data_IF_883043321503
#
_entry.id   IF_883043321503
#
_cell.length_a   1.000
_cell.length_b   1.000
_cell.length_c   1.000
_cell.angle_alpha   90.00
_cell.angle_beta   90.00
_cell.angle_gamma   90.00
#
_symmetry.space_group_name_H-M   'P 1'
#
loop_
_entity.id
_entity.type
_entity.pdbx_description
1 polymer ?
#
# COMPACT_ATOMS: atom_id res chain seq x y z
N UNK A 1 -19.82 -22.64 -84.54
CA UNK A 1 -21.42 -24.08 -84.16
C UNK A 1 -21.81 -22.98 -82.59
N UNK A 2 -22.99 -23.88 -82.30
CA UNK A 2 -23.17 -23.34 -80.93
C UNK A 2 -22.72 -23.35 -79.85
N UNK A 3 -23.22 -23.00 -78.85
CA UNK A 3 -22.19 -22.47 -77.57
C UNK A 3 -23.09 -23.63 -76.86
N UNK A 4 -22.07 -24.29 -75.81
CA UNK A 4 -22.89 -25.16 -74.27
C UNK A 4 -22.08 -24.15 -73.29
N UNK A 5 -22.76 -23.55 -72.52
CA UNK A 5 -22.55 -22.84 -71.09
C UNK A 5 -23.16 -23.94 -70.66
N UNK A 6 -21.75 -24.81 -69.40
CA UNK A 6 -22.11 -25.34 -68.77
C UNK A 6 -22.72 -24.73 -67.44
N UNK A 7 -23.53 -25.00 -66.49
CA UNK A 7 -23.66 -24.04 -65.58
C UNK A 7 -22.79 -24.95 -64.15
N UNK A 8 -21.88 -24.90 -63.52
CA UNK A 8 -21.64 -25.59 -62.24
C UNK A 8 -22.13 -24.93 -61.67
N UNK A 9 -22.55 -25.79 -60.08
CA UNK A 9 -23.53 -26.12 -59.06
C UNK A 9 -22.85 -25.12 -58.42
N UNK A 10 -23.25 -24.07 -58.21
CA UNK A 10 -22.76 -23.12 -56.38
C UNK A 10 -22.62 -23.91 -55.08
N UNK A 11 -21.35 -24.29 -54.68
CA UNK A 11 -21.95 -24.93 -53.14
C UNK A 11 -22.18 -23.98 -52.63
N UNK A 12 -23.20 -23.77 -51.33
CA UNK A 12 -23.56 -23.10 -50.45
C UNK A 12 -22.34 -22.43 -49.45
N UNK A 13 -21.45 -22.41 -49.02
CA UNK A 13 -20.77 -22.64 -47.59
C UNK A 13 -21.61 -22.13 -46.75
N UNK A 14 -21.18 -23.30 -46.11
CA UNK A 14 -22.01 -23.78 -44.30
C UNK A 14 -21.78 -22.63 -44.09
N UNK A 15 -22.60 -21.40 -43.16
CA UNK A 15 -22.45 -20.14 -42.24
C UNK A 15 -21.44 -20.96 -41.09
N UNK A 16 -20.59 -20.38 -40.92
CA UNK A 16 -19.78 -21.30 -39.52
C UNK A 16 -20.46 -20.48 -38.67
N UNK A 17 -20.51 -21.15 -37.67
CA UNK A 17 -21.48 -20.78 -36.35
C UNK A 17 -20.45 -20.06 -35.71
N UNK A 18 -20.45 -18.64 -35.73
CA UNK A 18 -19.70 -17.78 -34.89
C UNK A 18 -20.02 -17.93 -33.66
N UNK A 19 -19.22 -18.76 -32.38
CA UNK A 19 -19.14 -18.86 -31.43
C UNK A 19 -19.32 -17.29 -30.90
N UNK A 20 -20.60 -16.45 -30.51
CA UNK A 20 -20.13 -15.32 -29.34
C UNK A 20 -19.49 -15.67 -28.03
N UNK A 21 -18.38 -15.67 -27.69
CA UNK A 21 -17.88 -15.65 -26.90
C UNK A 21 -18.26 -14.60 -25.48
N UNK A 22 -19.98 -14.78 -25.06
CA UNK A 22 -19.82 -14.24 -23.86
C UNK A 22 -18.76 -14.01 -22.96
N UNK A 23 -17.72 -12.93 -23.25
CA UNK A 23 -17.18 -12.86 -22.12
C UNK A 23 -17.77 -11.83 -20.63
N UNK A 24 -18.49 -12.81 -20.26
CA UNK A 24 -18.78 -11.93 -19.25
C UNK A 24 -18.36 -12.31 -17.99
N UNK A 25 -16.74 -11.59 -18.33
CA UNK A 25 -16.01 -11.65 -16.68
C UNK A 25 -16.66 -10.08 -15.89
N UNK A 26 -17.58 -10.46 -14.82
CA UNK A 26 -17.78 -9.20 -13.76
C UNK A 26 -16.42 -9.23 -13.52
N UNK A 27 -15.82 -7.62 -12.74
CA UNK A 27 -14.66 -7.34 -12.77
C UNK A 27 -14.38 -7.73 -11.61
N UNK A 28 -13.34 -8.56 -11.48
CA UNK A 28 -12.53 -9.62 -10.24
C UNK A 28 -12.06 -8.87 -9.20
N UNK A 29 -12.69 -7.93 -8.25
CA UNK A 29 -12.04 -7.50 -6.78
C UNK A 29 -10.34 -8.41 -7.05
N UNK A 30 -9.52 -7.17 -7.23
CA UNK A 30 -7.97 -7.24 -7.52
C UNK A 30 -7.42 -8.87 -6.80
N UNK A 31 -6.76 -10.06 -7.40
CA UNK A 31 -6.34 -10.65 -7.35
C UNK A 31 -4.73 -10.74 -7.56
N UNK A 32 -4.53 -11.64 -6.72
CA UNK A 32 -2.37 -12.16 -6.83
C UNK A 32 -2.69 -12.78 -8.54
N UNK A 33 -1.85 -12.38 -9.19
CA UNK A 33 -1.49 -13.04 -10.52
C UNK A 33 -2.17 -12.22 -11.41
N UNK A 34 -3.09 -11.20 -10.96
CA UNK A 34 -3.88 -9.87 -12.63
C UNK A 34 -2.70 -8.95 -12.48
N UNK A 35 -2.99 -8.69 -13.64
CA UNK A 35 -1.88 -7.49 -14.45
C UNK A 35 -2.32 -6.16 -14.47
N UNK A 36 -1.57 -5.30 -14.08
CA UNK A 36 -1.93 -3.81 -13.89
C UNK A 36 -2.78 -2.99 -14.96
N UNK A 37 -3.56 -2.67 -14.10
CA UNK A 37 -4.54 -2.08 -15.53
C UNK A 37 -3.58 -0.47 -16.83
N UNK A 38 -3.82 -1.84 -17.91
CA UNK A 38 -2.76 -0.36 -18.99
C UNK A 38 -3.66 0.45 -19.19
N UNK A 39 -3.94 1.53 -18.97
CA UNK A 39 -4.65 2.82 -18.41
C UNK A 39 -4.16 3.76 -18.73
N UNK A 40 -4.48 4.94 -19.80
CA UNK A 40 -4.02 6.26 -19.85
C UNK A 40 -4.86 7.27 -19.54
N UNK A 41 -5.12 7.14 -18.00
CA UNK A 41 -6.21 7.51 -17.45
C UNK A 41 -5.74 8.45 -15.99
N UNK A 42 -4.34 8.14 -15.23
CA UNK A 42 -3.90 8.79 -13.99
C UNK A 42 -2.92 10.10 -14.43
N UNK A 43 -2.94 10.80 -13.64
CA UNK A 43 -2.46 12.28 -13.79
C UNK A 43 -1.68 12.46 -12.74
N UNK A 44 -0.25 13.36 -13.39
CA UNK A 44 0.48 13.57 -12.00
C UNK A 44 1.50 15.00 -11.79
N UNK A 45 0.67 15.58 -11.07
CA UNK A 45 0.82 17.07 -10.82
C UNK A 45 -0.37 18.21 -11.66
N UNK A 46 -0.14 17.75 -13.02
CA UNK A 46 -1.08 19.10 -13.76
C UNK A 46 -1.58 18.13 -14.91
N UNK A 47 -3.07 18.29 -15.48
CA UNK A 47 -3.85 17.37 -16.13
C UNK A 47 -3.21 17.32 -17.70
N UNK A 48 -1.87 17.74 -17.62
CA UNK A 48 -1.29 17.21 -19.23
C UNK A 48 -0.30 16.32 -19.06
N UNK A 49 -0.18 15.94 -17.86
CA UNK A 49 0.82 15.21 -17.43
C UNK A 49 0.17 13.41 -17.37
N UNK A 50 -0.17 12.92 -18.04
CA UNK A 50 -0.72 11.80 -18.37
C UNK A 50 0.38 10.51 -17.95
N UNK A 51 -0.30 9.37 -17.14
CA UNK A 51 0.71 8.58 -16.52
C UNK A 51 -0.05 7.38 -16.97
N UNK A 52 0.71 6.05 -17.32
CA UNK A 52 0.70 4.87 -17.74
C UNK A 52 1.32 4.29 -16.29
N UNK A 53 0.55 3.90 -15.52
CA UNK A 53 0.79 3.11 -14.25
C UNK A 53 1.55 1.52 -14.68
N UNK A 54 1.11 0.89 -15.77
CA UNK A 54 1.38 -0.56 -16.24
C UNK A 54 2.81 -0.43 -16.82
N UNK A 55 3.11 0.53 -17.59
CA UNK A 55 4.41 0.97 -18.61
C UNK A 55 4.94 1.53 -17.36
N UNK A 56 4.75 1.62 -16.03
CA UNK A 56 6.11 2.39 -15.19
C UNK A 56 6.24 0.82 -14.45
N UNK A 57 5.50 0.08 -13.99
CA UNK A 57 6.11 -0.75 -13.08
C UNK A 57 6.06 -1.61 -13.77
N UNK A 58 7.74 -2.16 -14.98
CA UNK A 58 7.96 -2.98 -15.44
C UNK A 58 9.25 -3.55 -14.47
N UNK A 59 8.95 -3.69 -13.63
CA UNK A 59 9.52 -4.46 -12.42
C UNK A 59 9.26 -4.35 -10.65
N UNK A 60 9.92 -4.41 -10.06
CA UNK A 60 9.60 -4.50 -8.15
C UNK A 60 9.02 -3.38 -8.38
N UNK A 61 7.36 -2.63 -7.70
CA UNK A 61 6.96 -1.54 -7.15
C UNK A 61 5.94 -1.80 -6.13
N UNK A 62 5.23 -0.62 -5.39
CA UNK A 62 4.23 -0.49 -4.59
C UNK A 62 3.09 0.38 -5.76
N UNK A 63 1.88 -0.20 -5.33
CA UNK A 63 0.85 0.99 -5.64
C UNK A 63 -0.20 1.37 -4.52
N UNK A 64 -0.60 2.60 -3.56
CA UNK A 64 -0.95 3.09 -2.80
C UNK A 64 -2.26 3.18 -3.42
N UNK A 65 -3.53 2.89 -2.92
CA UNK A 65 -4.50 3.40 -2.46
C UNK A 65 -5.36 4.27 -1.74
N UNK A 66 -5.79 5.13 -2.02
CA UNK A 66 -6.08 6.27 -0.69
C UNK A 66 -7.52 6.56 -0.80
N UNK A 67 -8.21 6.86 -0.17
CA UNK A 67 -9.97 7.34 -0.19
C UNK A 67 -9.71 8.88 -0.23
N UNK A 68 -8.83 9.66 -0.35
CA UNK A 68 -8.43 11.06 -0.73
C UNK A 68 -7.18 11.70 -0.05
N UNK A 69 -7.06 12.84 -0.74
CA UNK A 69 -5.99 13.63 -0.31
C UNK A 69 -6.34 14.37 0.40
N UNK A 70 -5.08 14.84 1.33
CA UNK A 70 -5.96 15.71 2.45
C UNK A 70 -6.80 14.91 3.94
N UNK A 71 -6.87 13.72 3.23
CA UNK A 71 -7.67 13.40 4.54
C UNK A 71 -6.79 12.63 6.03
N UNK A 72 -7.28 13.13 7.12
CA UNK A 72 -6.84 12.77 8.46
C UNK A 72 -6.02 11.43 8.49
N UNK A 73 -6.85 10.39 8.16
CA UNK A 73 -5.66 9.25 8.06
C UNK A 73 -5.08 9.31 7.02
N UNK A 74 -4.54 9.55 5.99
CA UNK A 74 -4.01 9.30 4.90
C UNK A 74 -2.71 10.30 5.07
N UNK A 75 -3.43 11.74 5.48
CA UNK A 75 -2.11 12.62 5.62
C UNK A 75 -1.64 12.63 7.07
N UNK A 76 -2.00 12.06 7.74
CA UNK A 76 -0.94 11.67 9.15
C UNK A 76 -0.05 10.72 9.36
N UNK A 77 -0.80 9.32 8.61
CA UNK A 77 0.04 8.42 9.06
C UNK A 77 -0.01 7.35 7.62
N UNK A 78 -1.02 7.16 6.50
CA UNK A 78 -0.81 6.07 5.87
C UNK A 78 0.38 6.28 4.95
N UNK A 79 0.61 7.67 4.25
CA UNK A 79 1.71 8.24 3.26
C UNK A 79 2.75 8.52 3.79
N UNK A 80 2.89 9.05 4.53
CA UNK A 80 4.00 9.33 5.39
C UNK A 80 4.84 8.60 6.36
N UNK A 81 3.57 6.81 6.48
CA UNK A 81 4.26 5.94 7.03
C UNK A 81 4.85 5.09 6.07
N UNK A 82 5.15 5.31 4.85
CA UNK A 82 5.65 5.05 3.75
C UNK A 82 7.14 5.62 3.70
N UNK A 83 6.67 6.87 3.33
CA UNK A 83 8.16 8.22 3.49
C UNK A 83 9.18 7.73 4.36
N UNK A 84 8.56 7.55 5.48
CA UNK A 84 9.38 7.69 6.93
C UNK A 84 10.12 6.16 6.78
N UNK A 85 10.07 4.94 6.57
CA UNK A 85 9.82 3.62 6.46
C UNK A 85 11.85 2.91 5.62
N UNK A 86 12.39 2.79 6.59
CA UNK A 86 13.98 2.44 6.23
C UNK A 86 13.97 1.74 5.00
N UNK A 87 12.96 0.65 4.47
CA UNK A 87 12.78 0.11 3.50
C UNK A 87 12.06 0.64 2.30
N UNK A 88 12.04 1.58 2.29
CA UNK A 88 11.29 2.33 0.96
C UNK A 88 12.44 2.09 -0.22
N UNK A 89 13.83 2.51 -0.15
CA UNK A 89 14.35 1.89 -1.07
C UNK A 89 14.54 0.91 -1.63
N UNK A 90 14.33 0.28 -1.24
CA UNK A 90 14.05 -1.92 -1.54
C UNK A 90 12.54 -1.98 -1.85
N UNK A 91 11.64 -0.78 -2.39
CA UNK A 91 10.17 -1.54 -2.77
C UNK A 91 10.58 -1.44 -4.22
N UNK A 92 11.77 -0.98 -4.93
CA UNK A 92 10.93 -0.25 -6.41
C UNK A 92 10.59 0.89 -6.32
N UNK A 93 9.86 1.22 -7.45
CA UNK A 93 8.93 2.40 -8.16
C UNK A 93 7.92 2.01 -6.58
N UNK A 94 7.61 3.42 -6.40
CA UNK A 94 6.21 3.23 -5.09
C UNK A 94 5.30 4.62 -5.70
N UNK A 95 4.36 4.33 -6.20
CA UNK A 95 3.09 5.08 -6.49
C UNK A 95 1.82 5.42 -5.35
N UNK A 96 1.59 6.54 -5.42
CA UNK A 96 0.31 7.22 -4.14
C UNK A 96 -0.85 7.36 -5.56
N UNK A 97 -1.84 6.13 -5.51
CA UNK A 97 -3.23 6.73 -6.12
C UNK A 97 -4.25 7.31 -5.28
N UNK A 98 -4.91 8.24 -5.76
CA UNK A 98 -6.14 9.46 -5.10
C UNK A 98 -7.25 9.66 -6.04
N UNK A 99 -8.41 9.08 -5.67
CA UNK A 99 -9.56 9.67 -6.47
C UNK A 99 -10.12 11.10 -6.57
N UNK A 100 -8.97 11.73 -6.66
CA UNK A 100 -8.87 13.47 -6.78
C UNK A 100 -8.20 14.10 -8.25
N UNK A 101 -8.23 15.22 -8.59
CA UNK A 101 -7.65 15.99 -9.73
C UNK A 101 -6.51 16.18 -9.65
N UNK A 102 -5.55 16.10 -10.66
CA UNK A 102 -4.45 16.30 -10.39
C UNK A 102 -3.86 17.92 -9.48
N UNK A 103 -4.54 18.70 -9.47
CA UNK A 103 -4.15 20.18 -8.62
C UNK A 103 -4.12 19.71 -7.34
N UNK A 104 -5.07 18.92 -6.87
CA UNK A 104 -5.35 18.43 -5.48
C UNK A 104 -4.40 17.79 -4.92
N UNK A 105 -3.84 16.50 -6.05
CA UNK A 105 -3.14 15.73 -5.52
C UNK A 105 -1.40 15.64 -5.54
N UNK A 106 -1.43 17.08 -6.87
CA UNK A 106 0.48 17.54 -6.48
C UNK A 106 -0.01 18.73 -5.64
N UNK A 107 -0.65 19.49 -5.07
CA UNK A 107 -0.91 19.66 -3.52
C UNK A 107 -0.62 19.52 -2.36
N UNK A 108 -1.24 18.12 -2.55
CA UNK A 108 -1.08 17.23 -1.34
C UNK A 108 -0.06 16.52 -1.09
N UNK A 109 0.80 15.90 -2.51
CA UNK A 109 2.24 15.27 -2.15
C UNK A 109 3.11 16.58 -1.68
N UNK A 110 3.09 17.79 -2.05
CA UNK A 110 4.17 18.73 -1.71
C UNK A 110 3.53 19.04 -0.19
N UNK A 111 2.69 18.91 0.21
CA UNK A 111 2.36 19.18 1.71
C UNK A 111 3.25 17.58 2.55
N UNK A 112 2.99 16.43 1.70
CA UNK A 112 3.55 15.21 2.54
C UNK A 112 4.73 14.86 1.96
N UNK A 113 5.30 15.19 1.13
CA UNK A 113 7.04 15.46 1.04
C UNK A 113 7.38 16.73 0.67
N UNK A 114 7.77 17.77 1.44
CA UNK A 114 7.88 18.85 0.73
C UNK A 114 9.07 18.78 -0.38
N UNK A 115 10.46 18.23 0.48
CA UNK A 115 11.42 18.30 -0.64
C UNK A 115 11.26 17.56 -1.69
N UNK A 116 10.19 16.71 -1.43
CA UNK A 116 10.15 15.86 -2.94
C UNK A 116 11.11 14.21 -3.03
N UNK A 117 11.99 14.37 -1.65
CA UNK A 117 13.17 13.52 -1.82
C UNK A 117 12.62 12.06 -1.84
N UNK A 118 11.25 11.38 -1.03
CA UNK A 118 11.21 10.09 -0.64
C UNK A 118 11.02 9.17 -2.39
N UNK A 119 11.23 9.73 -3.48
CA UNK A 119 10.70 8.90 -4.68
C UNK A 119 9.14 8.58 -4.92
N UNK A 120 8.55 8.46 -3.82
CA UNK A 120 7.16 8.12 -4.05
C UNK A 120 6.22 9.39 -5.12
N UNK A 121 6.01 8.82 -6.21
CA UNK A 121 4.94 9.59 -6.84
C UNK A 121 3.36 9.60 -6.84
N UNK A 122 2.64 10.94 -6.72
CA UNK A 122 1.25 10.65 -6.62
C UNK A 122 0.62 11.15 -7.83
N UNK A 123 -0.27 9.87 -8.31
CA UNK A 123 -1.16 9.97 -9.28
C UNK A 123 -2.65 10.27 -8.86
N UNK A 124 -3.25 11.02 -9.73
CA UNK A 124 -4.39 11.43 -9.37
C UNK A 124 -5.37 10.63 -10.33
N UNK A 125 -6.23 10.05 -10.37
CA UNK A 125 -7.73 9.02 -10.81
C UNK A 125 -8.97 10.01 -10.89
N UNK A 126 -9.22 10.67 -11.29
CA UNK A 126 -9.96 11.96 -11.03
C UNK A 126 -11.81 11.34 -11.60
N UNK A 127 -11.49 10.23 -12.22
CA UNK A 127 -12.70 9.77 -12.62
C UNK A 127 -12.90 8.71 -11.69
N UNK A 128 -11.83 7.98 -11.22
CA UNK A 128 -12.08 6.99 -10.51
C UNK A 128 -11.88 5.35 -11.78
N UNK A 129 -11.29 5.62 -12.79
CA UNK A 129 -11.47 4.87 -14.00
C UNK A 129 -10.08 3.96 -13.55
N UNK A 130 -9.14 4.09 -13.20
CA UNK A 130 -7.80 3.06 -12.88
C UNK A 130 -8.51 2.02 -11.34
N UNK A 131 -8.90 2.82 -10.84
CA UNK A 131 -9.44 2.77 -9.16
C UNK A 131 -10.31 1.45 -9.53
N UNK A 132 -11.70 1.88 -10.34
CA UNK A 132 -12.58 0.86 -10.81
C UNK A 132 -12.06 -0.51 -11.74
N UNK A 133 -11.50 -0.30 -12.03
CA UNK A 133 -10.31 -1.47 -13.20
C UNK A 133 -10.01 -2.47 -12.63
N UNK A 134 -9.89 -2.10 -11.03
CA UNK A 134 -8.89 -2.96 -10.22
C UNK A 134 -10.48 -3.40 -8.82
N UNK A 135 -11.36 -2.89 -9.30
CA UNK A 135 -12.71 -3.30 -8.64
C UNK A 135 -12.00 -2.99 -6.52
N UNK A 136 -11.60 -1.77 -6.62
CA UNK A 136 -11.39 -1.21 -5.76
C UNK A 136 -11.91 0.33 -5.41
N UNK A 137 -13.21 0.62 -5.76
CA UNK A 137 -13.62 1.81 -5.47
C UNK A 137 -15.01 1.49 -4.47
N UNK A 138 -15.29 2.21 -3.73
CA UNK A 138 -16.24 2.56 -2.94
C UNK A 138 -17.14 3.67 -2.87
N UNK A 139 -18.84 2.96 -2.76
CA UNK A 139 -19.48 4.47 -2.58
C UNK A 139 -19.12 4.87 -0.56
N UNK A 140 -17.97 6.46 -1.45
CA UNK A 140 -17.92 7.02 -0.21
C UNK A 140 -18.97 8.84 -0.15
N UNK A 141 -20.19 9.09 -0.73
CA UNK A 141 -20.70 9.78 -1.74
C UNK A 141 -20.83 10.82 -0.22
N UNK A 142 -21.00 10.20 1.02
CA UNK A 142 -21.98 10.87 2.62
C UNK A 142 -20.81 11.34 3.05
N UNK A 143 -19.27 11.12 2.96
CA UNK A 143 -18.05 11.93 3.50
C UNK A 143 -17.28 12.96 2.51
N UNK A 144 -17.03 11.96 1.32
CA UNK A 144 -16.33 12.75 0.13
C UNK A 144 -17.31 13.28 -1.13
N UNK A 145 -18.06 13.56 -1.30
CA UNK A 145 -19.32 13.80 -2.47
C UNK A 145 -19.23 12.87 -3.71
N UNK A 146 -18.75 11.82 -3.57
CA UNK A 146 -18.44 11.19 -4.92
C UNK A 146 -17.68 9.55 -4.47
N UNK A 147 -17.78 8.36 -5.71
CA UNK A 147 -17.00 7.68 -5.49
C UNK A 147 -15.44 7.39 -5.09
N UNK A 148 -14.76 6.73 -4.11
CA UNK A 148 -13.17 6.70 -3.53
C UNK A 148 -12.97 5.69 -3.81
N UNK A 149 -11.30 5.43 -3.94
CA UNK A 149 -10.95 4.06 -3.77
C UNK A 149 -10.45 4.06 -2.52
N UNK A 150 -10.78 2.61 -2.49
CA UNK A 150 -10.60 1.79 -1.18
C UNK A 150 -8.97 2.19 -0.85
N UNK A 151 -8.79 1.68 0.77
CA UNK A 151 -7.40 1.58 0.94
C UNK A 151 -6.49 1.16 0.54
N UNK A 152 -5.88 0.76 0.13
CA UNK A 152 -4.59 -0.80 -0.02
C UNK A 152 -3.33 -0.36 -0.02
N UNK A 153 -2.66 -1.60 -0.14
CA UNK A 153 -1.39 -1.61 -1.31
C UNK A 153 -1.32 -2.76 -1.66
N UNK A 154 -0.82 -2.28 -3.38
CA UNK A 154 -0.11 -3.63 -4.43
C UNK A 154 0.87 -3.58 -3.80
N UNK A 155 1.50 -5.07 -3.75
CA UNK A 155 3.03 -5.30 -4.22
C UNK A 155 2.85 -5.90 -5.70
N UNK A 156 3.65 -5.23 -6.53
CA UNK A 156 3.87 -4.97 -8.11
C UNK A 156 5.29 -6.05 -8.25
N UNK A 157 5.52 -7.16 -9.44
CA UNK A 157 6.60 -7.40 -10.00
C UNK A 157 6.27 -8.10 -11.37
N UNK A 158 7.01 -7.20 -11.96
CA UNK A 158 6.96 -7.37 -13.85
C UNK A 158 5.48 -7.12 -14.58
N UNK A 159 4.57 -5.76 -13.41
CA UNK A 159 3.60 -5.61 -13.95
C UNK A 159 2.71 -6.39 -13.54
N UNK A 160 2.74 -7.16 -12.46
CA UNK A 160 1.77 -8.18 -12.31
C UNK A 160 1.82 -7.86 -10.32
N UNK A 161 0.08 -7.73 -10.23
CA UNK A 161 0.05 -8.21 -8.40
C UNK A 161 0.38 -9.50 -7.80
N UNK A 162 2.09 -9.80 -7.10
CA UNK A 162 2.40 -10.34 -6.67
C UNK A 162 1.83 -10.58 -4.79
N UNK A 163 1.25 -9.42 -4.38
CA UNK A 163 0.43 -8.99 -2.95
C UNK A 163 -0.90 -8.47 -3.22
N UNK A 164 -1.84 -8.43 -2.84
CA UNK A 164 -2.83 -6.93 -2.43
C UNK A 164 -3.16 -7.10 -0.56
N UNK A 165 -2.78 -6.31 -0.29
CA UNK A 165 -3.25 -5.72 1.00
C UNK A 165 -4.46 -4.89 1.18
N UNK A 166 -5.40 -4.90 1.48
CA UNK A 166 -6.35 -3.96 1.05
C UNK A 166 -8.11 -3.87 2.65
N UNK A 167 -8.06 -2.87 3.32
CA UNK A 167 -8.67 -2.68 3.93
C UNK A 167 -10.25 -3.19 4.46
N UNK A 168 -10.61 -3.75 5.42
CA UNK A 168 -11.52 -4.63 5.27
C UNK A 168 -12.76 -3.23 5.52
N UNK A 169 -12.48 -2.38 5.62
CA UNK A 169 -13.80 -1.33 5.95
C UNK A 169 -13.58 -0.25 5.33
N UNK A 170 -12.63 -0.46 4.14
CA UNK A 170 -12.50 0.50 3.05
C UNK A 170 -11.65 1.63 2.95
N UNK A 171 -11.76 2.26 4.29
CA UNK A 171 -10.99 3.42 4.58
C UNK A 171 -9.92 3.48 6.26
N UNK A 172 -10.17 2.94 7.01
CA UNK A 172 -9.82 2.40 8.58
C UNK A 172 -8.36 2.61 8.38
N UNK A 173 -7.33 2.33 9.43
CA UNK A 173 -6.15 2.21 9.45
C UNK A 173 -5.60 1.30 10.80
N UNK A 174 -6.90 0.36 10.89
CA UNK A 174 -6.93 -0.63 11.98
C UNK A 174 -7.47 -1.97 11.36
N UNK A 175 -6.31 -2.87 11.80
CA UNK A 175 -6.81 -4.25 12.04
C UNK A 175 -7.82 -4.96 12.93
N UNK A 176 -9.06 -4.21 13.25
CA UNK A 176 -10.17 -4.79 14.05
C UNK A 176 -11.00 -5.47 12.81
N UNK A 177 -11.98 -6.40 13.20
CA UNK A 177 -11.45 -7.62 14.45
C UNK A 177 -11.05 -9.11 13.76
N UNK A 178 -10.14 -9.44 14.54
CA UNK A 178 -9.79 -10.91 14.63
C UNK A 178 -10.26 -10.69 16.10
N UNK A 179 -10.85 -11.94 16.53
CA UNK A 179 -11.48 -12.37 18.18
C UNK A 179 -10.25 -12.45 18.99
N UNK A 180 -10.57 -11.49 20.13
CA UNK A 180 -10.05 -11.65 21.68
C UNK A 180 -8.72 -11.23 21.92
N UNK A 181 -7.77 -10.63 20.62
CA UNK A 181 -6.39 -9.77 21.26
C UNK A 181 -6.38 -8.59 21.40
N UNK A 182 -5.33 -7.66 22.19
CA UNK A 182 -5.67 -6.77 22.90
C UNK A 182 -5.01 -5.16 21.81
N UNK A 183 -5.67 -3.88 21.87
CA UNK A 183 -5.52 -3.36 20.91
C UNK A 183 -4.95 -2.27 21.22
N UNK A 184 -3.45 -2.09 21.27
CA UNK A 184 -2.60 -0.58 21.03
C UNK A 184 -1.60 -1.17 20.11
N UNK A 185 -0.85 0.12 19.59
CA UNK A 185 0.50 0.01 18.40
C UNK A 185 0.09 -0.58 17.42
N UNK A 186 -0.53 -0.16 16.15
CA UNK A 186 0.86 0.01 14.91
C UNK A 186 -0.23 0.72 14.04
N UNK A 187 -0.05 2.33 13.73
CA UNK A 187 -0.15 3.22 13.05
C UNK A 187 0.56 3.45 11.33
N UNK A 188 1.31 2.35 11.28
CA UNK A 188 2.17 2.22 10.05
C UNK A 188 2.04 0.60 9.67
N UNK A 189 0.66 0.30 9.90
CA UNK A 189 0.36 -1.54 9.88
C UNK A 189 0.59 -1.57 8.32
N UNK A 190 0.00 -1.40 7.54
CA UNK A 190 0.44 -1.17 6.15
C UNK A 190 1.53 -1.43 5.29
N UNK A 191 2.76 -0.06 5.81
CA UNK A 191 3.52 -0.20 5.49
C UNK A 191 4.42 -0.92 5.62
N UNK A 192 4.36 -1.34 6.96
CA UNK A 192 5.24 -2.38 7.76
C UNK A 192 5.25 -3.92 6.70
N UNK A 193 3.79 -3.99 6.75
CA UNK A 193 3.14 -5.68 5.91
C UNK A 193 4.01 -5.50 4.52
N UNK A 194 3.40 -4.50 3.81
CA UNK A 194 3.86 -4.27 2.45
C UNK A 194 5.82 -4.35 2.06
N UNK A 195 6.60 -3.03 2.92
CA UNK A 195 7.87 -3.11 2.94
C UNK A 195 8.51 -4.38 3.15
N UNK A 196 7.84 -5.05 4.21
CA UNK A 196 8.84 -6.46 4.97
C UNK A 196 8.27 -7.30 3.92
N UNK A 197 7.35 -7.71 3.24
CA UNK A 197 7.09 -8.33 2.13
C UNK A 197 8.35 -8.15 0.89
N UNK A 198 8.28 -7.10 0.47
CA UNK A 198 9.05 -6.74 -1.01
C UNK A 198 10.47 -7.26 -0.38
N UNK A 199 10.92 -6.77 1.04
CA UNK A 199 12.56 -6.88 0.98
C UNK A 199 12.79 -8.26 1.32
N UNK A 200 11.99 -9.86 1.54
CA UNK A 200 11.52 -10.96 1.67
C UNK A 200 11.98 -11.92 0.22
N UNK A 201 12.68 -11.66 -0.44
CA UNK A 201 13.27 -12.56 -1.48
C UNK A 201 13.62 -14.10 -0.81
N UNK A 202 12.50 -15.16 -1.73
CA UNK A 202 12.85 -16.32 -1.47
C UNK A 202 12.70 -17.59 -0.16
N UNK A 203 11.43 -17.02 0.68
CA UNK A 203 10.80 -17.80 1.54
C UNK A 203 9.33 -18.17 1.40
N UNK A 204 8.91 -19.13 1.70
CA UNK A 204 7.54 -19.43 1.82
C UNK A 204 6.71 -18.81 3.11
N UNK A 205 5.79 -17.91 2.61
CA UNK A 205 5.19 -17.67 3.90
C UNK A 205 4.12 -18.92 4.12
N UNK A 206 4.65 -19.49 4.89
CA UNK A 206 3.31 -20.52 5.45
C UNK A 206 2.41 -19.83 6.29
N UNK A 207 1.13 -19.67 6.29
CA UNK A 207 0.22 -19.05 6.99
C UNK A 207 0.70 -17.68 7.55
N UNK A 208 -0.98 -16.78 7.60
CA UNK A 208 -1.19 -15.77 8.21
C UNK A 208 -0.78 -15.96 9.62
N UNK A 209 0.09 -15.43 10.74
CA UNK A 209 0.29 -15.48 11.53
C UNK A 209 1.96 -15.12 12.42
N UNK A 210 2.92 -15.94 11.69
CA UNK A 210 4.20 -15.93 12.09
C UNK A 210 5.15 -15.33 11.33
N UNK A 211 5.27 -14.05 11.23
CA UNK A 211 6.45 -13.56 10.39
C UNK A 211 6.96 -12.56 11.50
N UNK A 212 7.53 -13.15 12.31
CA UNK A 212 9.08 -12.05 13.24
C UNK A 212 10.03 -12.67 12.38
N UNK A 213 11.15 -11.66 12.89
CA UNK A 213 12.35 -11.49 12.64
C UNK A 213 13.03 -12.99 13.16
N UNK A 214 13.88 -13.44 12.12
CA UNK A 214 15.10 -14.29 13.06
C UNK A 214 16.13 -13.49 13.77
N UNK A 215 16.75 -13.71 14.68
CA UNK A 215 17.62 -13.39 15.75
C UNK A 215 18.67 -12.45 14.57
N UNK A 216 19.17 -10.71 15.76
CA UNK A 216 20.52 -10.64 15.02
C UNK A 216 20.10 -9.40 14.11
N UNK A 217 19.31 -8.30 14.30
CA UNK A 217 19.47 -7.06 13.95
C UNK A 217 19.19 -5.86 14.99
N UNK A 218 19.78 -4.96 14.73
CA UNK A 218 20.05 -3.62 15.76
C UNK A 218 20.84 -2.58 15.14
N UNK A 219 20.25 -1.26 14.61
CA UNK A 219 18.96 -0.51 14.85
C UNK A 219 18.24 -0.03 13.71
N UNK A 220 18.82 1.54 13.31
CA UNK A 220 18.34 2.41 14.57
C UNK A 220 17.34 3.48 14.39
N UNK A 221 16.85 3.86 15.60
CA UNK A 221 16.28 4.96 16.00
C UNK A 221 15.62 4.90 17.69
N UNK A 222 16.93 4.99 18.50
CA UNK A 222 17.38 4.82 19.84
C UNK A 222 16.74 5.21 20.56
N UNK A 223 14.90 5.96 20.50
CA UNK A 223 14.75 6.93 21.38
C UNK A 223 13.07 5.75 21.84
N UNK A 224 13.43 4.95 22.18
CA UNK A 224 12.01 4.21 22.76
C UNK A 224 12.23 3.69 23.72
N UNK A 225 13.76 3.89 24.49
CA UNK A 225 14.55 3.53 25.69
C UNK A 225 13.38 4.40 27.13
N UNK A 226 13.06 5.33 26.66
CA UNK A 226 11.91 6.06 27.51
C UNK A 226 10.96 5.54 27.56
N UNK A 227 10.29 4.73 26.66
CA UNK A 227 8.60 4.35 26.82
C UNK A 227 8.29 3.36 27.52
N UNK A 228 9.40 2.14 27.37
CA UNK A 228 9.39 0.81 28.01
C UNK A 228 10.25 0.57 29.72
N UNK A 229 11.26 1.40 29.92
CA UNK A 229 11.22 1.67 31.41
C UNK A 229 10.38 2.33 32.30
N UNK A 230 9.74 3.04 31.56
CA UNK A 230 7.74 3.67 31.99
C UNK A 230 7.06 2.47 32.26
N UNK A 231 6.84 1.23 30.86
CA UNK A 231 5.96 0.30 30.99
C UNK A 231 6.43 -0.73 31.95
N UNK A 232 8.05 -0.87 32.45
CA UNK A 232 7.76 -1.65 33.94
C UNK A 232 7.76 -0.77 34.95
N UNK A 233 7.78 -0.11 34.60
CA UNK A 233 7.34 1.02 36.06
C UNK A 233 5.42 0.84 36.54
N UNK A 234 5.00 0.56 35.43
CA UNK A 234 3.61 0.68 35.70
C UNK A 234 3.43 -1.17 35.86
N UNK A 235 3.69 -1.60 35.27
CA UNK A 235 3.58 -3.37 35.40
C UNK A 235 3.66 -4.00 36.89
N UNK A 236 5.63 -3.60 37.45
CA UNK A 236 5.89 -3.45 38.80
C UNK A 236 5.25 -3.15 39.62
N UNK A 237 3.92 -1.85 39.43
CA UNK A 237 2.75 -1.59 40.17
C UNK A 237 1.53 -2.21 40.20
N UNK A 238 1.49 -3.12 39.81
CA UNK A 238 0.06 -4.08 39.32
C UNK A 238 0.26 -5.30 39.58
N UNK A 239 1.86 -5.88 40.12
CA UNK A 239 1.46 -7.70 40.38
C UNK A 239 2.46 -7.53 41.92
N UNK A 240 2.87 -6.42 42.23
CA UNK A 240 3.36 -6.20 43.63
C UNK A 240 2.45 -5.65 44.56
N UNK A 241 1.99 -6.81 45.44
CA UNK A 241 1.46 -6.36 46.77
C UNK A 241 2.57 -6.22 47.59
N UNK A 242 3.48 -5.22 47.91
CA UNK A 242 4.22 -4.82 49.07
C UNK A 242 5.63 -4.05 48.59
N UNK A 243 6.23 -3.56 47.80
CA UNK A 243 7.65 -3.01 47.42
C UNK A 243 7.53 -1.15 47.04
N UNK A 244 8.52 -0.29 47.69
CA UNK A 244 8.25 1.10 48.01
C UNK A 244 8.40 1.34 47.05
N UNK A 245 8.05 2.58 46.83
CA UNK A 245 7.65 4.04 45.55
C UNK A 245 9.54 3.79 44.83
N UNK A 246 10.20 4.16 45.72
CA UNK A 246 11.51 5.26 45.55
C UNK A 246 12.25 4.52 44.34
N UNK A 247 12.71 3.06 44.64
CA UNK A 247 13.79 2.41 44.30
C UNK A 247 13.39 2.44 42.40
N UNK A 248 12.17 3.03 41.91
CA UNK A 248 12.10 3.32 40.55
C UNK A 248 12.55 4.30 40.22
N UNK A 249 12.77 5.42 40.63
CA UNK A 249 13.04 6.56 40.00
C UNK A 249 14.65 6.81 39.92
N UNK A 250 15.98 5.69 41.06
CA UNK A 250 17.00 5.87 41.10
C UNK A 250 17.42 5.15 39.51
N UNK A 251 16.83 3.90 39.67
CA UNK A 251 17.13 2.89 38.19
C UNK A 251 17.20 3.89 36.57
N UNK A 252 16.10 4.68 36.91
CA UNK A 252 16.26 5.57 35.75
C UNK A 252 17.12 6.69 35.49
N UNK A 253 17.31 7.33 36.60
CA UNK A 253 18.57 8.48 36.71
C UNK A 253 20.07 7.56 35.96
N UNK A 254 20.22 6.51 36.49
CA UNK A 254 21.81 5.76 36.55
C UNK A 254 21.86 5.43 34.81
N UNK A 255 20.57 4.97 34.36
CA UNK A 255 20.78 4.78 32.67
C UNK A 255 21.27 5.38 31.82
N UNK A 256 20.95 7.13 31.80
CA UNK A 256 20.88 8.21 31.01
C UNK A 256 22.03 8.80 30.90
N UNK A 257 22.91 8.14 32.06
CA UNK A 257 24.33 9.10 32.57
C UNK A 257 25.34 8.23 31.73
N UNK A 258 25.40 7.35 31.12
CA UNK A 258 25.84 6.11 30.93
C UNK A 258 26.52 6.33 29.19
N UNK A 259 26.07 7.21 28.41
CA UNK A 259 26.13 7.10 26.91
C UNK A 259 27.47 7.83 26.39
N UNK A 260 28.52 7.93 26.20
CA UNK A 260 29.91 8.71 25.80
C UNK A 260 29.12 9.21 24.23
N UNK A 261 30.02 10.02 23.79
CA UNK A 261 29.60 11.04 22.72
C UNK A 261 30.60 10.48 21.88
N UNK A 262 30.09 9.75 20.61
CA UNK A 262 30.95 9.47 19.75
C UNK A 262 31.87 11.11 18.96
N UNK A 263 32.91 11.22 19.24
CA UNK A 263 32.96 12.25 19.09
C UNK A 263 34.63 11.66 17.66
N UNK A 264 34.08 11.97 16.25
CA UNK A 264 35.27 12.00 15.28
C UNK A 264 35.63 12.96 14.81
N UNK A 265 36.86 13.35 14.24
CA UNK A 265 36.95 14.45 14.09
C UNK A 265 38.57 14.52 13.21
N UNK A 266 38.12 15.05 11.63
CA UNK A 266 39.68 14.68 10.58
C UNK A 266 40.14 13.11 10.71
#
# INVERSE_FOLDING_TARGET
MFAARRFAARTIPRAGQAAALFHSTPPSFVRVGDEVPDLMVLFENLPSNKINLAKELTGKGLIIGTPGAFSPACSAAHVPGFIKHQKLRDAGKVFVVSVNDPFVTGAWSRMIDPEQTSGIRFLADPKGEFTKALDLDFDAKAIFGNIRSKRYVLVIEDGKVKKAFIEPDNTGLSGKKLQGRRFFRDRIFFANKALRYNSFEGGECFGIDECGPREGYLDPYSDYQSLTAMLECNLKRNEAVGHPVNLCLEGYRNSISQTPEPSVSI
#
